data_IF_451467459084
#
_entry.id   IF_451467459084
#
_cell.length_a   1.000
_cell.length_b   1.000
_cell.length_c   1.000
_cell.angle_alpha   90.00
_cell.angle_beta   90.00
_cell.angle_gamma   90.00
#
_symmetry.space_group_name_H-M   'P 1'
#
loop_
_entity.id
_entity.type
_entity.pdbx_description
1 polymer ?
#
# COMPACT_ATOMS: atom_id res chain seq x y z
N UNK A 1 -2.64 8.53 3.36
CA UNK A 1 -3.20 9.73 4.08
C UNK A 1 -4.80 10.07 3.84
N UNK A 2 -5.10 10.28 5.16
CA UNK A 2 -6.99 9.98 4.87
C UNK A 2 -7.42 11.91 4.29
N UNK A 3 -8.44 11.52 3.71
CA UNK A 3 -8.75 12.49 2.70
C UNK A 3 -9.18 13.70 3.38
N UNK A 4 -9.41 13.93 4.59
CA UNK A 4 -9.22 15.19 5.18
C UNK A 4 -7.55 16.13 5.40
N UNK A 5 -6.62 14.95 5.57
CA UNK A 5 -5.29 15.80 5.11
C UNK A 5 -4.98 16.48 3.75
N UNK A 6 -5.52 15.59 2.83
CA UNK A 6 -5.66 15.70 1.87
C UNK A 6 -6.22 16.83 1.02
N UNK A 7 -7.59 17.51 1.86
CA UNK A 7 -8.19 18.15 1.27
C UNK A 7 -7.26 19.36 2.14
N UNK A 8 -6.63 19.60 3.03
CA UNK A 8 -6.03 20.56 3.89
C UNK A 8 -4.78 21.09 2.89
N UNK A 9 -4.52 19.74 2.63
CA UNK A 9 -2.44 20.15 1.94
C UNK A 9 -3.03 20.65 0.43
N UNK A 10 -4.35 20.21 -0.33
CA UNK A 10 -4.50 20.75 -1.68
C UNK A 10 -4.85 22.25 -1.36
N UNK A 11 -5.32 22.80 -0.84
CA UNK A 11 -6.27 23.59 0.11
C UNK A 11 -4.88 25.01 -0.10
N UNK A 12 -4.35 24.41 0.91
CA UNK A 12 -3.03 25.64 1.25
C UNK A 12 -1.96 25.65 -0.07
N UNK A 13 -1.84 24.46 -1.17
CA UNK A 13 -0.84 24.53 -2.35
C UNK A 13 -2.02 25.82 -3.08
N UNK A 14 -3.00 26.16 -3.05
CA UNK A 14 -3.89 26.38 -4.33
C UNK A 14 -4.11 28.29 -3.45
N UNK A 15 -3.50 28.03 -1.88
CA UNK A 15 -3.57 29.42 -1.12
C UNK A 15 -5.03 29.91 -0.52
N UNK A 16 -5.67 29.04 -0.69
CA UNK A 16 -7.39 28.89 -0.13
C UNK A 16 -8.03 29.34 1.28
N UNK A 17 -8.25 30.11 1.99
CA UNK A 17 -8.26 30.29 3.16
C UNK A 17 -9.61 28.92 3.21
N UNK A 18 -10.13 28.44 4.23
CA UNK A 18 -10.83 27.75 4.80
C UNK A 18 -12.64 28.28 4.09
N UNK A 19 -12.75 29.60 4.54
CA UNK A 19 -13.97 30.25 4.01
C UNK A 19 -14.26 30.55 2.73
N UNK A 20 -13.13 30.77 2.13
CA UNK A 20 -12.88 30.81 0.40
C UNK A 20 -13.24 29.24 -0.65
N UNK A 21 -12.45 28.19 0.18
CA UNK A 21 -12.98 26.83 0.00
C UNK A 21 -14.29 26.55 -0.17
N UNK A 22 -14.85 26.80 1.36
CA UNK A 22 -16.34 26.44 1.84
C UNK A 22 -17.04 27.42 0.70
N UNK A 23 -16.90 28.66 0.28
CA UNK A 23 -17.55 29.50 -1.12
C UNK A 23 -17.74 28.70 -1.83
N UNK A 24 -16.98 27.91 -2.59
CA UNK A 24 -16.70 27.50 -4.17
C UNK A 24 -17.50 26.31 -3.77
N UNK A 25 -17.52 25.99 -2.83
CA UNK A 25 -18.54 24.21 -2.29
C UNK A 25 -19.70 24.28 -2.04
N UNK A 26 -20.34 25.95 -1.97
CA UNK A 26 -21.05 26.14 -1.33
C UNK A 26 -21.60 25.32 -0.21
N UNK A 27 -20.49 25.31 1.00
CA UNK A 27 -20.98 24.64 1.99
C UNK A 27 -20.72 25.53 3.42
N UNK A 28 -20.59 25.49 4.51
CA UNK A 28 -19.78 26.05 5.58
C UNK A 28 -19.12 26.28 5.71
N UNK A 29 -17.90 27.17 6.56
CA UNK A 29 -16.87 27.22 6.72
C UNK A 29 -16.43 25.73 7.85
N UNK A 30 -17.72 26.08 8.75
CA UNK A 30 -17.37 24.65 10.01
C UNK A 30 -17.43 23.00 9.48
N UNK A 31 -17.99 22.83 7.86
CA UNK A 31 -17.90 22.26 6.96
C UNK A 31 -16.53 21.40 6.29
N UNK A 32 -16.25 22.32 5.77
CA UNK A 32 -14.91 22.59 5.42
C UNK A 32 -13.86 21.69 7.16
N UNK A 33 -14.14 23.07 8.10
CA UNK A 33 -13.31 22.60 9.27
C UNK A 33 -13.16 21.14 9.90
N UNK A 34 -14.90 20.47 9.66
CA UNK A 34 -15.07 18.92 10.34
C UNK A 34 -14.09 18.13 8.94
N UNK A 35 -13.76 18.94 7.51
CA UNK A 35 -13.27 17.36 6.94
C UNK A 35 -12.11 17.40 7.02
N UNK A 36 -11.54 18.97 7.51
CA UNK A 36 -9.55 18.67 7.48
C UNK A 36 -9.70 18.56 9.34
N UNK A 37 -10.12 17.84 9.78
CA UNK A 37 -10.14 17.54 11.21
C UNK A 37 -10.63 16.33 11.72
N UNK A 38 -11.13 15.77 10.40
CA UNK A 38 -11.36 14.08 10.38
C UNK A 38 -12.52 13.94 10.78
N UNK A 39 -13.58 14.78 11.46
CA UNK A 39 -14.40 14.66 12.40
C UNK A 39 -15.58 14.18 11.19
N UNK A 40 -15.94 14.64 9.85
CA UNK A 40 -16.42 14.06 9.29
C UNK A 40 -15.59 13.92 7.51
N UNK A 41 -16.32 13.45 6.70
CA UNK A 41 -16.10 13.13 5.65
C UNK A 41 -17.14 13.84 4.34
N UNK A 42 -16.55 14.39 3.29
CA UNK A 42 -17.63 15.10 2.17
C UNK A 42 -18.51 13.65 1.66
N UNK A 43 -19.60 13.52 1.08
CA UNK A 43 -19.78 12.90 0.15
C UNK A 43 -19.63 12.79 -1.33
N UNK A 44 -20.08 11.68 -2.04
CA UNK A 44 -19.19 11.26 -3.05
C UNK A 44 -19.79 12.43 -4.48
N UNK A 45 -20.68 13.46 -4.07
CA UNK A 45 -20.98 14.42 -4.67
C UNK A 45 -19.93 15.54 -4.56
N UNK A 46 -19.79 15.81 -2.95
CA UNK A 46 -18.54 16.48 -2.90
C UNK A 46 -17.74 16.52 -3.30
N UNK A 47 -17.42 15.05 -3.07
CA UNK A 47 -15.78 14.68 -3.42
C UNK A 47 -15.60 14.95 -5.16
N UNK A 48 -16.38 14.73 -5.52
CA UNK A 48 -16.51 14.76 -7.29
C UNK A 48 -16.00 17.01 -7.60
N UNK A 49 -17.20 17.72 -7.14
CA UNK A 49 -16.56 18.87 -6.77
C UNK A 49 -15.33 19.21 -6.27
N UNK A 50 -14.55 19.00 -4.87
CA UNK A 50 -13.69 19.18 -4.90
C UNK A 50 -12.17 18.93 -5.88
N UNK A 51 -12.70 17.85 -6.35
CA UNK A 51 -11.58 17.04 -7.54
C UNK A 51 -11.23 17.91 -8.42
N UNK A 52 -12.72 18.99 -8.91
CA UNK A 52 -12.75 19.69 -10.19
C UNK A 52 -12.10 21.06 -9.39
N UNK A 53 -12.43 21.94 -8.16
CA UNK A 53 -11.64 23.28 -7.67
C UNK A 53 -10.39 22.46 -8.03
N UNK A 54 -9.84 21.36 -7.36
CA UNK A 54 -8.60 21.58 -6.88
C UNK A 54 -7.56 20.86 -8.18
N UNK A 55 -8.66 20.47 -9.21
CA UNK A 55 -8.09 20.16 -10.52
C UNK A 55 -7.19 18.97 -10.46
N UNK A 56 -7.77 17.56 -9.79
CA UNK A 56 -7.32 16.65 -9.24
C UNK A 56 -8.11 15.76 -9.76
N UNK A 57 -7.53 14.25 -10.12
CA UNK A 57 -8.80 12.58 -10.10
C UNK A 57 -9.19 12.84 -8.87
N UNK A 58 -10.61 12.30 -8.82
CA UNK A 58 -11.16 11.37 -8.00
C UNK A 58 -10.34 10.77 -7.12
N UNK A 59 -9.38 9.52 -8.03
CA UNK A 59 -8.67 8.72 -7.61
C UNK A 59 -7.67 9.22 -6.74
N UNK A 60 -6.79 10.21 -7.25
CA UNK A 60 -6.08 11.21 -6.84
C UNK A 60 -6.21 11.54 -5.46
N UNK A 61 -7.54 12.28 -5.18
CA UNK A 61 -7.78 12.90 -4.27
C UNK A 61 -8.44 12.07 -3.06
N UNK A 62 -9.03 10.67 -3.23
CA UNK A 62 -8.84 9.59 -2.71
C UNK A 62 -8.15 8.27 -2.84
N UNK A 63 -6.58 8.57 -3.24
CA UNK A 63 -5.54 7.79 -3.88
C UNK A 63 -4.54 7.30 -2.71
N UNK A 64 -4.81 7.81 -1.75
CA UNK A 64 -3.82 7.36 -0.67
C UNK A 64 -3.99 6.20 -0.13
N UNK A 65 -5.05 5.80 -0.25
CA UNK A 65 -5.78 4.41 0.13
C UNK A 65 -5.58 3.29 -0.43
N UNK A 66 -5.49 3.43 -2.39
CA UNK A 66 -4.80 2.61 -3.01
C UNK A 66 -3.88 2.25 -3.12
N UNK A 67 -3.02 3.10 -3.22
CA UNK A 67 -2.02 2.89 -3.11
C UNK A 67 -0.83 2.18 -2.38
N UNK A 68 -1.95 3.04 -1.06
CA UNK A 68 -0.89 2.19 -0.39
C UNK A 68 -1.32 0.63 -0.12
N UNK A 69 -2.42 -0.15 -0.49
CA UNK A 69 -2.88 -0.68 -0.66
C UNK A 69 -1.73 -1.89 -1.97
N UNK A 70 -1.78 -1.40 -2.68
CA UNK A 70 -0.79 -1.28 -3.88
C UNK A 70 0.29 -1.78 -3.61
N UNK A 71 0.98 -0.68 -2.77
CA UNK A 71 2.52 -0.84 -2.22
C UNK A 71 2.50 -2.08 -1.14
N UNK A 72 1.94 -2.39 -0.34
CA UNK A 72 1.64 -3.02 0.80
C UNK A 72 1.49 -4.61 0.01
N UNK A 73 0.28 -4.64 -1.32
CA UNK A 73 0.86 -5.92 -1.40
C UNK A 73 1.97 -6.41 -2.41
N UNK A 74 2.94 -5.53 -3.27
CA UNK A 74 3.86 -5.58 -3.97
C UNK A 74 4.57 -5.87 -2.59
N UNK A 75 4.91 -5.24 -1.98
CA UNK A 75 5.71 -5.98 -0.50
C UNK A 75 5.64 -6.67 -0.20
N UNK A 76 4.79 -7.39 -0.04
CA UNK A 76 4.04 -9.07 0.58
C UNK A 76 4.74 -10.01 -0.69
N UNK A 77 4.10 -9.36 -1.67
CA UNK A 77 4.86 -10.50 -2.55
C UNK A 77 6.31 -10.55 -2.87
N UNK A 78 7.38 -9.43 -2.60
CA UNK A 78 8.82 -9.79 -2.28
C UNK A 78 9.03 -10.71 -1.01
N UNK A 79 7.98 -9.98 -0.54
CA UNK A 79 8.80 -11.16 0.85
C UNK A 79 8.68 -12.41 0.67
N UNK A 80 7.30 -12.58 0.14
CA UNK A 80 7.25 -14.30 -0.09
C UNK A 80 7.96 -14.78 -1.23
N UNK A 81 8.57 -13.91 -2.42
CA UNK A 81 8.95 -14.31 -3.40
C UNK A 81 10.75 -14.95 -2.72
N UNK A 82 11.40 -14.38 -1.98
CA UNK A 82 12.21 -13.91 -1.21
C UNK A 82 12.21 -15.53 0.06
N UNK A 83 11.44 -15.84 0.71
CA UNK A 83 10.87 -16.76 1.12
C UNK A 83 10.86 -18.30 0.75
N UNK A 84 10.10 -18.15 -0.52
CA UNK A 84 10.38 -19.23 -1.69
C UNK A 84 11.79 -19.86 -1.98
N UNK A 85 12.90 -18.72 -2.05
CA UNK A 85 13.88 -18.82 -2.83
C UNK A 85 14.75 -19.58 -1.91
N UNK A 86 14.73 -19.02 -0.54
CA UNK A 86 15.10 -19.86 1.07
C UNK A 86 14.97 -21.11 1.20
N UNK A 87 13.82 -21.55 1.02
CA UNK A 87 13.07 -22.96 1.08
C UNK A 87 13.70 -23.75 0.44
N UNK A 88 13.80 -23.35 -1.17
CA UNK A 88 14.07 -24.03 -2.42
C UNK A 88 16.01 -23.66 -2.40
N UNK A 89 16.70 -23.41 -1.94
CA UNK A 89 18.14 -23.64 -1.28
C UNK A 89 18.14 -24.49 -0.51
N UNK A 90 17.38 -24.77 0.88
CA UNK A 90 17.47 -25.83 1.43
C UNK A 90 17.23 -27.01 1.20
N UNK A 91 15.74 -26.95 0.38
CA UNK A 91 15.66 -28.54 0.36
C UNK A 91 16.77 -28.54 -1.36
N UNK A 92 17.03 -27.81 -1.93
CA UNK A 92 18.24 -28.48 -2.29
C UNK A 92 19.49 -28.86 -1.99
N UNK A 93 20.05 -28.18 -0.59
CA UNK A 93 21.33 -28.72 0.34
C UNK A 93 20.80 -29.94 0.65
N UNK A 94 19.43 -30.14 1.74
CA UNK A 94 18.72 -31.74 2.00
C UNK A 94 18.91 -32.62 1.07
N UNK A 95 18.73 -32.18 -0.67
CA UNK A 95 18.79 -33.61 -1.65
C UNK A 95 20.26 -34.30 -1.97
N UNK A 96 21.33 -32.89 -1.63
CA UNK A 96 22.85 -33.60 -1.82
C UNK A 96 23.28 -34.29 -0.65
N UNK A 97 22.69 -34.01 0.60
CA UNK A 97 23.26 -34.56 1.83
C UNK A 97 22.32 -36.16 1.39
N UNK A 98 21.47 -36.21 1.47
CA UNK A 98 20.60 -37.56 1.24
C UNK A 98 21.65 -38.30 -0.19
N UNK A 99 21.43 -37.87 -1.60
CA UNK A 99 22.52 -38.36 -2.29
C UNK A 99 23.97 -38.97 -1.50
N UNK A 100 24.81 -38.16 -0.93
CA UNK A 100 26.23 -38.64 -0.19
C UNK A 100 25.74 -39.06 0.89
N UNK A 101 24.90 -39.38 1.09
CA UNK A 101 24.35 -40.78 2.37
C UNK A 101 24.64 -42.04 1.83
N UNK A 102 23.64 -42.28 0.97
CA UNK A 102 23.22 -43.40 -0.19
C UNK A 102 24.39 -43.73 -0.93
N UNK A 103 25.58 -42.79 -1.34
CA UNK A 103 26.80 -43.20 -1.78
C UNK A 103 27.19 -44.14 -0.95
N UNK A 104 27.78 -43.19 0.60
CA UNK A 104 28.32 -44.24 1.46
C UNK A 104 27.82 -45.37 2.10
N UNK A 105 26.90 -45.31 1.93
CA UNK A 105 25.96 -46.49 2.17
C UNK A 105 26.45 -47.69 1.03
N UNK A 106 26.02 -47.60 0.09
CA UNK A 106 26.60 -48.07 -0.86
C UNK A 106 27.90 -48.20 -0.82
N UNK A 107 29.11 -47.74 -0.67
CA UNK A 107 30.29 -48.12 -0.93
C UNK A 107 30.68 -49.30 0.60
N UNK A 108 29.93 -48.94 2.40
CA UNK A 108 29.91 -49.71 2.86
C UNK A 108 29.20 -51.06 2.44
N UNK A 109 28.23 -51.39 1.82
CA UNK A 109 27.72 -52.29 1.30
C UNK A 109 28.59 -53.09 0.47
N UNK A 110 29.05 -52.39 -0.35
CA UNK A 110 30.47 -53.46 -1.24
C UNK A 110 31.52 -54.35 -0.59
N UNK A 111 32.36 -53.10 0.38
CA UNK A 111 33.36 -53.60 1.56
C UNK A 111 32.78 -54.28 2.08
N UNK A 112 31.22 -54.63 2.95
CA UNK A 112 30.67 -55.90 4.17
C UNK A 112 30.39 -57.09 3.13
N UNK A 113 30.37 -57.04 1.68
CA UNK A 113 30.05 -58.04 1.10
C UNK A 113 31.20 -58.56 0.78
#
# INVERSE_FOLDING_TARGET
MELGNKILELRKQEKLSQEQLAEKMNVTRQTISKWELIETTPDIKQAKELSKIFKVSLDELTDNDISNIVVQKVSNTEKLAGLVLKVSKWLGICFLITLVIDIISFIIYMFLK
#
